data_IF_039728589417
#
_entry.id   IF_039728589417
#
_cell.length_a   1.000
_cell.length_b   1.000
_cell.length_c   1.000
_cell.angle_alpha   90.00
_cell.angle_beta   90.00
_cell.angle_gamma   90.00
#
_symmetry.space_group_name_H-M   'P 1'
#
loop_
_entity.id
_entity.type
_entity.pdbx_description
1 polymer ?
#
# COMPACT_ATOMS: atom_id res chain seq x y z
N UNK A 1 17.43 12.89 18.18
CA UNK A 1 18.52 12.35 17.16
C UNK A 1 18.04 12.93 16.20
N UNK A 2 19.45 14.14 15.68
CA UNK A 2 19.04 14.08 14.08
C UNK A 2 18.65 13.34 12.55
N UNK A 3 18.26 13.66 12.00
CA UNK A 3 18.03 12.97 11.00
C UNK A 3 18.89 12.49 10.68
N UNK A 4 20.53 13.47 10.36
CA UNK A 4 21.54 13.15 9.80
C UNK A 4 22.14 11.69 10.32
N UNK A 5 21.63 11.80 11.69
CA UNK A 5 22.73 11.18 12.37
C UNK A 5 22.33 9.44 12.53
N UNK A 6 20.65 9.51 11.82
CA UNK A 6 20.04 8.06 11.57
C UNK A 6 20.52 7.75 10.44
N UNK A 7 21.06 8.58 9.08
CA UNK A 7 21.49 8.35 8.17
C UNK A 7 22.58 7.72 7.95
N UNK A 8 23.58 8.32 8.83
CA UNK A 8 24.74 7.96 9.06
C UNK A 8 24.88 5.97 9.56
N UNK A 9 23.56 6.60 10.70
CA UNK A 9 24.21 4.77 11.13
C UNK A 9 23.23 3.68 10.52
N UNK A 10 22.58 4.19 9.38
CA UNK A 10 21.97 3.28 8.76
C UNK A 10 21.68 3.78 6.85
N UNK A 11 22.87 3.27 6.26
CA UNK A 11 22.84 3.54 4.77
C UNK A 11 21.69 3.38 4.36
N UNK A 12 20.84 2.52 4.50
CA UNK A 12 19.93 2.24 3.63
C UNK A 12 18.79 2.82 3.80
N UNK A 13 18.80 3.74 4.69
CA UNK A 13 17.35 5.27 4.71
C UNK A 13 17.78 5.99 3.80
N UNK A 14 19.12 6.20 2.99
CA UNK A 14 19.26 6.58 1.94
C UNK A 14 18.14 6.47 0.75
N UNK A 15 18.43 4.80 0.64
CA UNK A 15 17.66 4.10 -1.05
C UNK A 15 16.33 4.35 -0.43
N UNK A 16 15.35 4.73 0.70
CA UNK A 16 13.99 4.84 0.99
C UNK A 16 13.64 6.32 0.42
N UNK A 17 14.64 7.28 1.09
CA UNK A 17 14.43 8.66 0.69
C UNK A 17 14.29 8.44 -0.94
N UNK A 18 15.29 7.98 -1.75
CA UNK A 18 15.24 8.15 -3.17
C UNK A 18 13.90 7.07 -3.41
N UNK A 19 13.52 5.85 -2.77
CA UNK A 19 12.09 5.65 -3.54
C UNK A 19 11.21 6.60 -3.30
N UNK A 20 10.96 7.19 -2.43
CA UNK A 20 10.03 8.08 -2.12
C UNK A 20 9.79 8.95 -3.33
N UNK A 21 10.92 9.27 -3.39
CA UNK A 21 11.33 10.59 -4.67
C UNK A 21 11.02 9.42 -6.07
N UNK A 22 10.95 8.46 -6.29
CA UNK A 22 10.94 7.89 -8.00
C UNK A 22 12.19 7.15 -8.40
N UNK A 23 13.42 7.67 -7.88
CA UNK A 23 14.63 7.62 -7.99
C UNK A 23 14.97 6.07 -8.50
N UNK A 24 14.01 4.98 -7.72
CA UNK A 24 14.34 3.52 -7.68
C UNK A 24 13.28 2.74 -8.91
N UNK A 25 12.69 3.61 -9.80
CA UNK A 25 11.51 2.78 -10.12
C UNK A 25 11.78 1.65 -11.19
N UNK A 26 13.42 1.60 -11.44
CA UNK A 26 13.93 0.82 -12.20
C UNK A 26 14.65 -0.04 -12.08
N UNK A 27 14.43 -0.18 -10.42
CA UNK A 27 14.94 -1.44 -9.39
C UNK A 27 14.08 -2.77 -9.39
N UNK A 28 14.74 -3.92 -9.79
CA UNK A 28 13.56 -4.99 -9.60
C UNK A 28 12.71 -5.38 -8.41
N UNK A 29 11.43 -5.92 -8.20
CA UNK A 29 10.94 -5.76 -7.20
C UNK A 29 11.67 -6.60 -6.30
N UNK A 30 11.93 -7.65 -6.46
CA UNK A 30 12.68 -8.32 -5.08
C UNK A 30 14.21 -7.92 -4.60
N UNK A 31 14.75 -6.76 -5.08
CA UNK A 31 15.98 -5.86 -4.55
C UNK A 31 15.12 -4.73 -4.27
N UNK A 32 14.20 -4.56 -4.77
CA UNK A 32 13.67 -3.13 -4.34
C UNK A 32 13.33 -3.72 -2.38
N UNK A 33 12.42 -4.79 -2.46
CA UNK A 33 11.87 -5.00 -0.85
C UNK A 33 13.09 -5.56 -0.47
N UNK A 34 14.40 -5.99 -0.96
CA UNK A 34 15.46 -6.81 0.18
C UNK A 34 16.10 -4.85 0.92
N UNK A 35 16.09 -4.01 -0.10
CA UNK A 35 16.83 -3.16 0.46
C UNK A 35 15.53 -2.21 0.97
N UNK A 36 14.27 -1.91 0.85
CA UNK A 36 13.75 -1.80 1.78
C UNK A 36 13.26 -2.48 2.90
N UNK A 37 13.09 -3.77 3.21
CA UNK A 37 13.43 -4.22 4.73
C UNK A 37 14.90 -4.50 5.50
N UNK A 38 15.54 -4.05 4.44
CA UNK A 38 16.80 -4.05 5.39
C UNK A 38 17.17 -2.77 6.09
N UNK A 39 16.73 -1.39 5.55
CA UNK A 39 16.29 -0.16 6.06
C UNK A 39 15.35 -0.21 6.96
N UNK A 40 14.69 -0.90 7.02
CA UNK A 40 13.39 -0.68 8.11
C UNK A 40 13.60 -1.48 9.66
N UNK A 41 13.62 -2.78 8.84
CA UNK A 41 13.89 -4.09 10.16
C UNK A 41 15.31 -3.96 10.47
N UNK A 42 16.22 -3.32 9.62
CA UNK A 42 17.50 -3.93 10.41
C UNK A 42 18.08 -5.10 9.59
N UNK A 43 17.28 -6.11 9.27
CA UNK A 43 17.67 -7.03 8.74
C UNK A 43 17.77 -7.19 7.43
N UNK A 44 18.49 -8.82 7.13
CA UNK A 44 18.29 -9.19 4.88
C UNK A 44 17.16 -9.98 5.46
N UNK A 45 16.66 -9.89 4.06
CA UNK A 45 15.50 -10.12 4.19
C UNK A 45 15.55 -11.68 3.10
N UNK A 46 14.92 -12.59 3.66
CA UNK A 46 15.00 -13.86 2.79
C UNK A 46 14.08 -14.27 2.06
N UNK A 47 14.03 -13.90 1.09
CA UNK A 47 12.67 -14.56 -0.11
C UNK A 47 12.48 -16.34 -0.48
N UNK A 48 13.83 -16.65 -0.28
CA UNK A 48 14.09 -18.21 -0.69
C UNK A 48 13.34 -19.13 0.51
N UNK A 49 13.57 -18.83 1.60
CA UNK A 49 13.19 -19.78 2.45
C UNK A 49 12.23 -18.61 3.75
N UNK A 50 11.36 -18.05 3.39
CA UNK A 50 11.04 -17.23 4.07
C UNK A 50 10.49 -17.85 5.88
N UNK A 51 11.03 -17.28 7.03
CA UNK A 51 10.84 -17.79 8.01
C UNK A 51 9.48 -16.71 9.10
N UNK A 52 10.19 -15.83 8.97
CA UNK A 52 9.17 -14.71 10.06
C UNK A 52 8.04 -14.19 9.69
N UNK A 53 7.32 -13.46 9.84
CA UNK A 53 5.66 -12.97 9.41
C UNK A 53 6.34 -12.09 8.48
N UNK A 54 6.85 -11.03 8.65
CA UNK A 54 7.40 -9.87 7.44
C UNK A 54 8.10 -10.44 6.38
N UNK A 55 9.13 -11.78 6.54
CA UNK A 55 9.53 -12.29 5.66
C UNK A 55 8.40 -12.88 4.60
N UNK A 56 7.36 -13.46 4.86
CA UNK A 56 6.06 -14.44 4.72
C UNK A 56 5.53 -13.21 3.64
N UNK A 57 5.01 -11.88 4.36
CA UNK A 57 4.51 -10.44 4.04
C UNK A 57 5.15 -10.17 2.44
N UNK A 58 6.29 -10.06 2.41
CA UNK A 58 7.29 -9.69 1.81
C UNK A 58 7.21 -10.32 0.38
N UNK A 59 7.44 -11.66 0.31
CA UNK A 59 7.04 -12.89 -0.15
C UNK A 59 5.99 -12.86 -1.03
N UNK A 60 5.10 -12.57 -0.14
CA UNK A 60 3.59 -12.49 -1.02
C UNK A 60 3.38 -11.34 -2.09
N UNK A 61 4.12 -10.31 -1.72
CA UNK A 61 3.91 -9.21 -2.89
C UNK A 61 4.59 -9.56 -3.96
N UNK A 62 5.89 -10.16 -4.42
CA UNK A 62 6.26 -10.79 -5.35
C UNK A 62 5.38 -12.03 -6.15
N UNK A 63 4.63 -13.07 -5.23
CA UNK A 63 4.26 -14.01 -5.40
C UNK A 63 2.91 -13.99 -5.95
N UNK A 64 2.15 -13.44 -5.22
CA UNK A 64 0.57 -13.38 -4.62
C UNK A 64 0.12 -12.20 -5.57
N UNK A 65 0.08 -12.32 -6.85
CA UNK A 65 -0.56 -10.88 -7.87
C UNK A 65 -1.82 -11.26 -8.34
N UNK A 66 -2.71 -11.54 -7.45
CA UNK A 66 -4.02 -11.29 -7.73
C UNK A 66 -4.77 -9.94 -8.52
N UNK A 67 -4.92 -9.78 -10.15
CA UNK A 67 -5.66 -8.72 -10.03
C UNK A 67 -6.60 -7.98 -9.53
N UNK A 68 -7.29 -8.94 -8.82
CA UNK A 68 -8.57 -8.63 -7.93
C UNK A 68 -8.72 -7.61 -6.82
N UNK A 69 -7.23 -7.60 -6.62
CA UNK A 69 -6.59 -7.36 -5.12
C UNK A 69 -7.03 -5.41 -5.50
N UNK A 70 -6.79 -5.16 -6.97
CA UNK A 70 -7.02 -3.96 -6.77
C UNK A 70 -8.44 -3.15 -7.01
N UNK A 71 -9.66 -4.41 -7.33
CA UNK A 71 -10.74 -3.60 -6.89
C UNK A 71 -11.18 -3.93 -4.92
N UNK A 72 -10.37 -5.16 -4.58
CA UNK A 72 -11.16 -5.09 -3.04
C UNK A 72 -10.15 -4.02 -1.94
N UNK A 73 -9.27 -3.15 -2.70
CA UNK A 73 -8.60 -2.43 -2.02
C UNK A 73 -9.26 -0.92 -2.06
N UNK A 74 -9.63 -0.82 -3.61
CA UNK A 74 -10.36 0.79 -3.71
C UNK A 74 -11.60 0.61 -3.00
N UNK A 75 -11.99 1.62 -2.08
CA UNK A 75 -13.05 1.72 -1.45
C UNK A 75 -14.94 1.98 -1.86
N UNK A 76 -14.52 2.54 -3.31
CA UNK A 76 -15.50 2.07 -4.17
C UNK A 76 -16.10 1.03 -5.32
N UNK A 77 -14.95 0.80 -4.98
CA UNK A 77 -15.41 -0.82 -6.62
C UNK A 77 -15.36 -1.97 -5.25
N UNK A 78 -15.06 -1.97 -4.10
CA UNK A 78 -15.01 -3.10 -3.27
C UNK A 78 -16.49 -2.82 -3.13
N UNK A 79 -17.30 -2.16 -2.56
CA UNK A 79 -18.92 -2.10 -2.49
C UNK A 79 -19.84 -2.72 -3.53
N UNK A 80 -19.70 -2.29 -4.75
CA UNK A 80 -20.03 -2.65 -5.46
C UNK A 80 -19.57 -4.65 -5.84
N UNK A 81 -18.50 -4.78 -5.56
CA UNK A 81 -18.27 -6.28 -5.96
C UNK A 81 -18.56 -6.89 -4.41
N UNK A 82 -18.50 -6.32 -3.53
CA UNK A 82 -19.44 -6.92 -2.35
C UNK A 82 -21.40 -7.11 -2.72
N UNK A 83 -21.67 -6.11 -3.32
CA UNK A 83 -23.47 -5.90 -3.26
C UNK A 83 -23.64 -6.97 -4.48
N UNK A 84 -22.91 -7.52 -5.36
CA UNK A 84 -23.04 -8.44 -6.16
C UNK A 84 -22.84 -9.40 -6.03
N UNK A 85 -22.80 -9.51 -4.59
CA UNK A 85 -22.33 -11.37 -3.80
C UNK A 85 -23.14 -11.65 -2.63
N UNK A 86 -23.57 -10.70 -2.16
CA UNK A 86 -24.33 -10.99 -1.04
C UNK A 86 -25.35 -9.66 -0.90
N UNK A 87 -25.61 -9.31 -2.02
CA UNK A 87 -26.80 -7.97 -2.10
C UNK A 87 -26.19 -6.42 -1.34
N UNK A 88 -27.02 -5.58 -1.83
CA UNK A 88 -26.87 -4.16 -1.97
C UNK A 88 -27.46 -4.16 -0.56
N UNK A 89 -28.29 -4.73 0.38
CA UNK A 89 -28.69 -4.63 1.53
C UNK A 89 -27.76 -4.99 2.32
N UNK A 90 -26.69 -5.13 2.53
CA UNK A 90 -25.33 -5.82 3.23
C UNK A 90 -24.39 -4.82 2.85
N UNK A 91 -24.23 -4.30 2.08
CA UNK A 91 -23.33 -2.55 1.64
C UNK A 91 -23.61 -0.86 1.96
N UNK A 92 -22.76 -0.64 2.88
CA UNK A 92 -23.51 1.17 3.07
C UNK A 92 -23.18 1.49 2.01
N UNK A 93 -24.45 2.54 1.98
CA UNK A 93 -24.60 3.53 1.36
C UNK A 93 -23.84 4.63 0.93
N UNK A 94 -23.30 4.77 -0.25
CA UNK A 94 -22.61 6.27 -0.77
C UNK A 94 -23.22 7.20 -1.30
N UNK A 95 -23.03 8.24 -0.54
CA UNK A 95 -23.90 9.18 -1.21
C UNK A 95 -23.26 9.79 -1.89
N UNK A 96 -21.99 9.95 -1.84
CA UNK A 96 -21.56 10.92 -3.57
C UNK A 96 -20.22 10.29 -3.49
N UNK A 97 -19.25 10.63 -5.09
CA UNK A 97 -17.87 9.88 -5.15
C UNK A 97 -17.10 10.98 -6.20
N UNK A 98 -16.10 11.88 -6.07
CA UNK A 98 -15.41 12.73 -6.68
C UNK A 98 -13.93 12.37 -6.78
N UNK A 99 -13.75 12.83 -7.98
CA UNK A 99 -12.57 12.37 -8.79
C UNK A 99 -11.67 13.35 -8.18
N UNK A 100 -11.98 14.61 -8.03
CA UNK A 100 -11.16 15.86 -7.58
C UNK A 100 -11.33 16.36 -6.74
N UNK A 101 -10.51 17.18 -5.43
CA UNK A 101 -11.01 18.07 -4.42
C UNK A 101 -11.50 18.83 -4.40
N UNK A 102 -11.44 20.10 -6.22
CA UNK A 102 -12.13 20.98 -6.38
C UNK A 102 -13.76 20.25 -6.90
N UNK A 103 -14.04 19.10 -7.50
CA UNK A 103 -15.26 18.64 -7.51
C UNK A 103 -16.33 18.69 -6.56
N UNK A 104 -15.80 18.58 -5.10
CA UNK A 104 -16.40 17.87 -3.97
C UNK A 104 -18.02 19.52 -3.41
N UNK A 105 -18.91 18.83 -3.80
CA UNK A 105 -20.14 19.01 -3.71
C UNK A 105 -20.50 18.84 -2.36
N UNK A 106 -21.11 19.41 -1.05
CA UNK A 106 -21.66 19.39 -0.13
C UNK A 106 -23.08 19.68 0.04
N UNK A 107 -23.76 19.97 -0.95
CA UNK A 107 -24.95 20.62 -0.87
C UNK A 107 -26.16 19.35 -0.75
N UNK A 108 -25.90 18.64 -1.77
CA UNK A 108 -26.55 17.29 -1.86
C UNK A 108 -26.73 16.38 -0.02
N UNK A 109 -25.72 16.01 -0.01
CA UNK A 109 -25.55 15.45 1.22
C UNK A 109 -26.31 15.66 2.51
N UNK A 110 -26.75 14.46 3.31
CA UNK A 110 -27.66 14.47 4.31
C UNK A 110 -27.10 15.06 5.71
N UNK A 111 -27.58 15.99 6.66
CA UNK A 111 -27.00 16.54 7.66
C UNK A 111 -26.19 15.22 8.61
N UNK A 112 -26.98 14.44 8.60
CA UNK A 112 -26.32 13.22 9.72
C UNK A 112 -25.85 12.13 8.78
N UNK A 113 -24.58 11.57 8.71
CA UNK A 113 -24.05 10.38 7.94
C UNK A 113 -22.94 9.42 8.77
#
# INVERSE_FOLDING_TARGET
>A
MSKLMKLVNNPFLFYTVAAEHGLTNWVPDDMHLKMMYRASIGERLNLEDPKTFNEKLQWLKIHDRNPLYTTLVDKYRVKQWVADRIGEEHVTKTYAMWESAEDIDITGLPERF
#
